data_IF_750655396573
#
_entry.id   IF_750655396573
#
_cell.length_a   1.000
_cell.length_b   1.000
_cell.length_c   1.000
_cell.angle_alpha   90.00
_cell.angle_beta   90.00
_cell.angle_gamma   90.00
#
_symmetry.space_group_name_H-M   'P 1'
#
loop_
_entity.id
_entity.type
_entity.pdbx_description
1 polymer ?
#
# COMPACT_ATOMS: atom_id res chain seq x y z
N UNK A 1 -19.80 -21.32 13.09
CA UNK A 1 -19.94 -22.01 11.39
C UNK A 1 -20.59 -21.33 10.71
N UNK A 2 -20.95 -20.22 10.85
CA UNK A 2 -21.94 -18.96 9.98
C UNK A 2 -20.71 -17.72 10.11
N UNK A 3 -19.67 -17.14 11.36
CA UNK A 3 -18.94 -15.76 10.83
C UNK A 3 -17.66 -16.54 9.85
N UNK A 4 -17.70 -17.33 9.30
CA UNK A 4 -16.79 -17.40 8.41
C UNK A 4 -16.82 -16.93 6.66
N UNK A 5 -18.20 -17.07 6.41
CA UNK A 5 -19.08 -16.75 5.11
C UNK A 5 -18.79 -14.95 5.16
N UNK A 6 -19.36 -14.48 6.24
CA UNK A 6 -19.24 -12.90 6.58
C UNK A 6 -17.84 -12.33 6.12
N UNK A 7 -17.09 -13.11 6.42
CA UNK A 7 -15.43 -12.62 6.86
C UNK A 7 -14.98 -12.46 5.29
N UNK A 8 -15.32 -14.18 4.50
CA UNK A 8 -14.72 -14.16 3.33
C UNK A 8 -15.42 -13.07 2.28
N UNK A 9 -16.76 -12.77 2.39
CA UNK A 9 -17.63 -12.18 1.21
C UNK A 9 -17.03 -10.38 1.50
N UNK A 10 -16.73 -10.06 3.33
CA UNK A 10 -15.79 -8.91 3.12
C UNK A 10 -14.56 -8.49 2.33
N UNK A 11 -13.79 -9.67 2.52
CA UNK A 11 -12.24 -9.61 1.90
C UNK A 11 -12.65 -9.78 0.38
N UNK A 12 -13.84 -10.41 -0.20
CA UNK A 12 -13.70 -10.70 -1.36
C UNK A 12 -14.33 -9.12 -2.22
N UNK A 13 -15.24 -8.48 -1.24
CA UNK A 13 -16.33 -7.16 -1.70
C UNK A 13 -15.02 -6.51 -1.85
N UNK A 14 -14.34 -6.15 -0.84
CA UNK A 14 -13.03 -4.98 -0.45
C UNK A 14 -11.81 -5.54 -1.97
N UNK A 15 -11.98 -6.62 -2.14
CA UNK A 15 -10.50 -7.41 -2.95
C UNK A 15 -11.27 -6.64 -4.52
N UNK A 16 -12.25 -6.87 -4.96
CA UNK A 16 -13.32 -6.68 -5.70
C UNK A 16 -13.11 -5.16 -6.26
N UNK A 17 -13.45 -4.23 -5.23
CA UNK A 17 -13.37 -2.74 -5.20
C UNK A 17 -11.69 -2.74 -5.91
N UNK A 18 -10.92 -2.89 -4.98
CA UNK A 18 -9.14 -3.29 -4.99
C UNK A 18 -9.20 -3.39 -6.62
N UNK A 19 -9.55 -4.29 -6.80
CA UNK A 19 -9.01 -5.31 -8.51
C UNK A 19 -9.55 -4.17 -9.59
N UNK A 20 -10.74 -2.83 -9.33
CA UNK A 20 -11.02 -2.04 -10.34
C UNK A 20 -10.52 -1.15 -10.22
N UNK A 21 -9.17 -0.37 -9.41
CA UNK A 21 -8.14 0.41 -9.76
C UNK A 21 -7.16 0.01 -10.02
N UNK A 22 -7.01 0.80 -11.72
CA UNK A 22 -5.66 0.57 -12.58
C UNK A 22 -4.37 0.82 -11.23
N UNK A 23 -3.47 -0.18 -11.70
CA UNK A 23 -2.59 -0.10 -10.77
C UNK A 23 -1.27 -0.13 -11.56
N UNK A 24 -0.66 1.42 -11.09
CA UNK A 24 0.18 2.12 -11.79
C UNK A 24 1.76 2.36 -11.01
N UNK A 25 3.01 2.38 -11.50
CA UNK A 25 4.17 2.54 -10.80
C UNK A 25 4.21 4.07 -10.83
N UNK A 26 4.48 4.68 -9.19
CA UNK A 26 4.74 6.55 -9.20
C UNK A 26 6.25 6.40 -8.63
N UNK A 27 7.30 6.28 -9.95
CA UNK A 27 8.97 6.46 -9.71
C UNK A 27 9.06 7.86 -8.92
N UNK A 28 9.79 7.74 -7.74
CA UNK A 28 9.58 8.72 -6.89
C UNK A 28 11.72 8.85 -6.28
N UNK A 29 11.90 9.96 -5.98
CA UNK A 29 13.10 9.52 -5.38
C UNK A 29 13.08 9.12 -3.46
N UNK A 30 13.88 9.15 -2.83
CA UNK A 30 14.43 9.25 -1.75
C UNK A 30 13.65 10.10 -0.65
N UNK A 31 13.81 11.35 -1.01
CA UNK A 31 13.33 11.81 -0.27
C UNK A 31 11.76 12.55 -0.69
N UNK A 32 10.90 12.03 -1.73
CA UNK A 32 9.67 12.24 -1.97
C UNK A 32 8.52 11.76 -0.73
N UNK A 33 8.88 11.31 0.20
CA UNK A 33 7.78 10.92 1.58
C UNK A 33 7.66 12.32 2.25
N UNK A 34 8.68 12.77 2.33
CA UNK A 34 8.85 13.51 3.12
C UNK A 34 8.16 15.21 2.69
N UNK A 35 8.73 15.46 1.31
CA UNK A 35 8.51 16.62 0.39
C UNK A 35 6.79 16.65 0.37
N UNK A 36 6.12 15.29 0.61
CA UNK A 36 5.16 15.43 -0.45
C UNK A 36 4.07 15.60 1.02
N UNK A 37 4.86 15.70 2.15
CA UNK A 37 4.02 14.96 3.28
C UNK A 37 2.63 14.11 3.37
N UNK A 38 3.79 12.60 2.20
CA UNK A 38 2.98 11.38 2.32
C UNK A 38 3.33 10.67 3.70
N UNK A 39 4.73 11.24 4.47
CA UNK A 39 5.03 9.73 5.51
C UNK A 39 4.43 10.47 6.72
N UNK A 40 4.06 12.05 6.67
CA UNK A 40 3.40 12.64 7.77
C UNK A 40 1.87 11.88 8.00
N UNK A 41 1.33 12.16 7.06
CA UNK A 41 -0.10 11.43 7.00
C UNK A 41 -0.23 10.01 7.18
N UNK A 42 0.74 9.12 6.89
CA UNK A 42 0.61 7.94 7.50
C UNK A 42 0.97 7.99 9.13
N UNK A 43 1.85 8.68 9.20
CA UNK A 43 2.66 8.69 10.68
C UNK A 43 1.44 9.12 11.40
N UNK A 44 0.32 9.73 11.20
CA UNK A 44 -0.78 10.57 12.02
C UNK A 44 -1.60 9.34 11.97
N UNK A 45 -1.35 8.34 11.28
CA UNK A 45 -2.42 7.67 11.30
C UNK A 45 -1.87 5.90 11.95
N UNK A 46 -0.69 6.31 12.96
CA UNK A 46 -0.05 4.97 13.14
C UNK A 46 1.05 4.25 12.63
N UNK A 47 1.09 4.42 11.14
CA UNK A 47 1.92 3.64 10.26
C UNK A 47 3.45 3.95 10.94
N UNK A 48 3.73 3.41 10.59
CA UNK A 48 5.68 3.19 10.29
C UNK A 48 6.03 2.93 8.95
N UNK A 49 6.96 3.31 8.54
CA UNK A 49 6.86 3.60 7.08
C UNK A 49 8.54 2.92 6.60
N UNK A 50 8.95 2.19 5.50
CA UNK A 50 10.22 1.80 5.05
C UNK A 50 9.60 1.56 3.50
N UNK A 51 11.24 1.23 2.96
CA UNK A 51 11.35 0.53 1.94
C UNK A 51 11.32 -0.61 1.82
N UNK A 52 11.27 -1.46 1.27
CA UNK A 52 11.56 -3.21 0.65
C UNK A 52 11.77 -3.60 -0.48
N UNK A 53 12.81 -4.56 -0.39
CA UNK A 53 12.56 -4.99 -1.97
C UNK A 53 11.32 -5.57 -2.47
N UNK A 54 11.19 -5.41 -3.82
CA UNK A 54 10.01 -6.23 -4.21
C UNK A 54 10.23 -7.62 -3.99
N UNK A 55 11.17 -8.23 -3.71
CA UNK A 55 11.16 -10.02 -3.48
C UNK A 55 10.44 -10.51 -1.93
N UNK A 56 10.53 -9.41 -1.11
CA UNK A 56 10.92 -9.21 0.16
C UNK A 56 9.35 -8.79 0.92
N UNK A 57 8.67 -8.60 -0.16
CA UNK A 57 7.29 -7.42 -0.12
C UNK A 57 5.91 -9.03 0.30
N UNK A 58 6.08 -10.30 -0.25
CA UNK A 58 5.06 -11.23 0.34
C UNK A 58 6.01 -11.70 2.09
N UNK A 59 6.92 -11.98 1.98
CA UNK A 59 7.51 -11.79 3.27
C UNK A 59 7.20 -11.26 4.75
N UNK A 60 7.23 -9.87 3.31
CA UNK A 60 6.81 -8.65 4.83
C UNK A 60 5.10 -8.49 5.31
N UNK A 61 4.11 -8.63 4.18
CA UNK A 61 2.78 -8.94 4.63
C UNK A 61 2.64 -9.83 5.59
N UNK A 62 3.53 -10.84 4.97
CA UNK A 62 3.18 -11.85 6.54
C UNK A 62 3.61 -11.08 7.84
N UNK A 63 4.73 -10.45 7.93
CA UNK A 63 5.07 -9.48 8.85
C UNK A 63 4.47 -8.33 9.42
N UNK A 64 3.28 -8.24 8.90
CA UNK A 64 1.77 -7.23 9.10
C UNK A 64 2.34 -6.01 8.40
N UNK A 65 3.51 -6.16 7.04
CA UNK A 65 3.63 -4.79 6.56
C UNK A 65 2.83 -4.72 4.68
N UNK A 66 2.45 -3.57 4.78
CA UNK A 66 1.56 -3.41 3.51
C UNK A 66 2.01 -2.23 2.48
N UNK A 67 1.85 -2.83 1.05
CA UNK A 67 2.18 -1.86 0.49
C UNK A 67 1.45 -0.25 0.33
N UNK A 68 1.93 0.93 0.43
CA UNK A 68 1.45 2.17 0.29
C UNK A 68 1.25 2.77 -1.21
N UNK A 69 0.14 2.54 -1.06
CA UNK A 69 -0.32 3.50 -2.70
C UNK A 69 -1.12 4.34 -2.55
N UNK A 70 -0.60 6.22 -3.50
CA UNK A 70 -1.07 7.00 -3.68
C UNK A 70 -2.23 6.80 -4.53
N UNK A 71 -3.87 6.97 -4.01
CA UNK A 71 -5.38 6.53 -4.63
C UNK A 71 -5.73 7.87 -5.20
N UNK A 72 -5.80 7.73 -6.50
CA UNK A 72 -6.22 8.98 -7.28
C UNK A 72 -7.89 8.06 -7.59
N UNK A 73 -8.63 9.03 -7.33
CA UNK A 73 -10.18 8.75 -7.30
C UNK A 73 -11.00 9.40 -8.51
N UNK A 74 -10.24 9.84 -9.03
CA UNK A 74 -11.38 10.89 -10.15
C UNK A 74 -10.46 9.63 -11.40
N UNK A 75 -8.98 9.55 -11.49
CA UNK A 75 -8.39 8.49 -12.28
C UNK A 75 -9.10 7.05 -12.24
N UNK A 76 -9.47 6.78 -11.13
CA UNK A 76 -9.25 5.14 -11.00
C UNK A 76 -8.14 4.85 -10.63
N UNK A 77 -7.03 5.40 -10.25
CA UNK A 77 -5.60 4.65 -10.55
C UNK A 77 -5.09 4.93 -9.22
N UNK A 78 -4.21 3.46 -9.00
CA UNK A 78 -3.44 3.61 -7.75
C UNK A 78 -2.19 3.42 -7.86
N UNK A 79 -1.49 4.48 -7.58
CA UNK A 79 0.02 4.54 -7.73
C UNK A 79 1.00 3.85 -6.16
N UNK A 80 1.50 2.55 -6.79
CA UNK A 80 2.32 1.74 -6.22
C UNK A 80 3.82 3.25 -6.04
N UNK A 81 4.21 3.51 -4.86
CA UNK A 81 5.46 4.57 -4.73
C UNK A 81 6.68 3.30 -4.80
N UNK A 82 7.52 3.52 -6.13
CA UNK A 82 8.31 3.32 -6.06
C UNK A 82 9.94 3.57 -5.94
N UNK A 83 11.51 3.72 -5.70
CA UNK A 83 11.98 4.48 -6.40
C UNK A 83 12.68 3.77 -7.68
N UNK A 84 13.94 4.37 -8.07
CA UNK A 84 14.52 3.85 -9.26
C UNK A 84 15.11 2.75 -9.19
N UNK A 85 15.76 2.16 -8.48
CA UNK A 85 16.24 0.50 -7.86
C UNK A 85 15.33 -0.59 -7.62
N UNK A 86 13.73 -0.18 -7.56
CA UNK A 86 12.80 -0.69 -7.66
C UNK A 86 12.25 -1.52 -6.27
N UNK A 87 12.92 -0.52 -5.32
CA UNK A 87 12.09 -0.86 -3.85
C UNK A 87 11.09 0.02 -3.81
N UNK A 88 9.89 -0.48 -3.04
CA UNK A 88 8.93 -0.25 -2.85
C UNK A 88 8.56 -0.07 -1.37
N UNK A 89 7.59 1.64 -1.17
CA UNK A 89 7.28 1.79 -0.29
C UNK A 89 6.21 0.94 0.62
N UNK A 90 6.05 0.18 1.48
CA UNK A 90 5.70 -0.30 2.19
C UNK A 90 5.17 0.28 4.12
N UNK A 91 4.06 -0.05 4.37
CA UNK A 91 3.66 0.57 5.79
C UNK A 91 3.22 -0.64 7.22
N UNK A 92 3.49 -0.52 8.07
CA UNK A 92 2.80 -1.27 9.10
C UNK A 92 1.93 -0.29 9.94
N UNK A 93 1.08 -0.66 10.49
CA UNK A 93 0.18 -0.10 11.44
C UNK A 93 0.93 -0.04 13.02
N UNK A 94 1.47 0.67 13.86
CA UNK A 94 1.98 0.39 15.03
C UNK A 94 0.99 0.04 16.07
#
# INVERSE_FOLDING_TARGET
MLEWLGFVYGIAKDLKDYLEYEEENKLVDQSWPTKSSFDEKWKEKGYKLRWSRPDKIESRRLDGWEILYEVDKIKRVRRRIVLRDGMVLIGKIL
#
